data_IF_992745345769
#
_entry.id   IF_992745345769
#
_cell.length_a   1.000
_cell.length_b   1.000
_cell.length_c   1.000
_cell.angle_alpha   90.00
_cell.angle_beta   90.00
_cell.angle_gamma   90.00
#
_symmetry.space_group_name_H-M   'P 1'
#
loop_
_entity.id
_entity.type
_entity.pdbx_description
1 polymer ?
#
# COMPACT_ATOMS: atom_id res chain seq x y z
N UNK A 1 7.95 7.20 20.21
CA UNK A 1 7.07 8.17 20.03
C UNK A 1 5.80 8.04 20.10
N UNK A 2 5.14 6.39 20.35
CA UNK A 2 3.97 6.34 20.35
C UNK A 2 3.41 6.64 19.38
N UNK A 3 3.54 5.91 18.50
CA UNK A 3 3.81 5.64 16.93
C UNK A 3 3.25 4.68 16.43
N UNK A 4 1.84 4.01 16.03
CA UNK A 4 1.86 2.65 15.70
C UNK A 4 2.67 2.31 14.36
N UNK A 5 3.19 1.17 14.65
CA UNK A 5 4.36 0.57 13.67
C UNK A 5 3.37 -0.21 12.81
N UNK A 6 3.90 -0.54 11.35
CA UNK A 6 3.56 -1.19 10.50
C UNK A 6 4.89 -1.79 9.55
N UNK A 7 5.05 -3.09 9.04
CA UNK A 7 6.16 -3.26 8.44
C UNK A 7 5.57 -5.03 8.15
N UNK A 8 6.44 -4.93 6.87
CA UNK A 8 5.76 -6.08 6.12
C UNK A 8 6.95 -7.61 6.72
N UNK A 9 6.34 -8.42 6.34
CA UNK A 9 6.79 -9.88 6.65
C UNK A 9 6.64 -10.65 5.27
N UNK A 10 8.19 -11.04 5.12
CA UNK A 10 7.91 -12.26 3.71
C UNK A 10 8.34 -13.83 4.03
N UNK A 11 8.34 -13.96 5.72
CA UNK A 11 8.50 -15.65 5.58
C UNK A 11 7.62 -15.48 6.79
N UNK A 12 6.71 -17.34 6.70
CA UNK A 12 5.34 -17.41 7.99
C UNK A 12 6.15 -16.87 9.46
N UNK A 13 7.78 -17.84 9.31
CA UNK A 13 8.55 -17.89 10.93
C UNK A 13 9.31 -16.09 11.69
N UNK A 14 8.71 -15.45 10.75
CA UNK A 14 8.94 -13.84 11.17
C UNK A 14 7.94 -13.20 11.70
N UNK A 15 6.98 -13.83 11.60
CA UNK A 15 5.81 -13.61 12.28
C UNK A 15 5.47 -13.77 13.49
N UNK A 16 6.22 -14.52 14.69
CA UNK A 16 6.10 -14.40 15.62
C UNK A 16 6.95 -13.59 16.68
N UNK A 17 7.97 -12.73 15.52
CA UNK A 17 9.18 -11.54 16.04
C UNK A 17 8.18 -10.53 16.13
N UNK A 18 7.86 -10.14 14.71
CA UNK A 18 7.07 -9.14 14.20
C UNK A 18 5.64 -8.41 15.13
N UNK A 19 4.88 -9.56 15.70
CA UNK A 19 3.65 -9.08 16.37
C UNK A 19 3.85 -8.87 17.68
N UNK A 20 5.25 -8.50 18.48
CA UNK A 20 5.86 -8.14 19.53
C UNK A 20 6.06 -6.52 19.57
N UNK A 21 6.12 -6.48 18.11
CA UNK A 21 6.73 -4.74 17.76
C UNK A 21 6.49 -4.02 17.02
N UNK A 22 4.96 -4.73 16.63
CA UNK A 22 4.35 -3.91 15.19
C UNK A 22 2.78 -3.84 15.54
N UNK A 23 1.90 -3.30 15.21
CA UNK A 23 0.55 -3.00 15.29
C UNK A 23 -0.47 -3.34 14.06
N UNK A 24 0.47 -3.38 12.78
CA UNK A 24 -0.17 -4.35 11.44
C UNK A 24 1.35 -4.78 11.29
N UNK A 25 0.46 -5.60 10.45
CA UNK A 25 1.23 -6.75 9.26
C UNK A 25 1.03 -6.17 8.06
N UNK A 26 2.42 -6.19 7.27
CA UNK A 26 2.08 -5.95 5.90
C UNK A 26 2.41 -6.98 4.81
N UNK A 27 1.88 -7.18 4.12
CA UNK A 27 1.66 -8.37 3.19
C UNK A 27 2.07 -7.77 1.45
N UNK A 28 3.53 -7.98 1.32
CA UNK A 28 4.27 -7.95 -0.27
C UNK A 28 3.57 -7.99 -1.34
N UNK A 29 3.43 -6.92 -2.21
CA UNK A 29 2.18 -7.15 -3.22
C UNK A 29 3.06 -8.64 -4.23
N UNK A 30 4.39 -9.45 -4.25
CA UNK A 30 4.35 -10.35 -5.03
C UNK A 30 3.80 -11.94 -4.29
N UNK A 31 3.53 -11.36 -2.70
CA UNK A 31 3.30 -12.60 -1.63
C UNK A 31 1.94 -12.68 -1.44
N UNK A 32 1.01 -12.12 -2.33
CA UNK A 32 -0.72 -11.23 -1.87
C UNK A 32 -1.00 -12.63 -1.98
N UNK A 33 -0.83 -13.72 -2.60
CA UNK A 33 -1.35 -15.23 -2.80
C UNK A 33 -1.16 -16.00 -2.21
N UNK A 34 0.18 -15.80 -1.86
CA UNK A 34 0.91 -16.96 -0.49
C UNK A 34 -0.08 -17.82 0.81
N UNK A 35 -0.51 -18.71 0.24
CA UNK A 35 -1.46 -19.32 1.51
C UNK A 35 -0.71 -19.69 2.63
N UNK A 36 0.41 -20.19 2.72
CA UNK A 36 0.41 -20.13 3.75
C UNK A 36 1.39 -19.30 5.07
N UNK A 37 1.34 -17.86 4.24
CA UNK A 37 2.03 -16.89 4.74
C UNK A 37 0.86 -15.96 5.32
N UNK A 38 0.14 -16.32 4.42
CA UNK A 38 -1.05 -15.12 4.65
C UNK A 38 -2.01 -15.84 5.91
N UNK A 39 -2.01 -16.81 5.62
CA UNK A 39 -2.99 -18.03 6.98
C UNK A 39 -2.25 -17.85 8.28
N UNK A 40 -1.04 -17.84 8.42
CA UNK A 40 0.24 -17.12 9.59
C UNK A 40 0.03 -15.91 9.92
N UNK A 41 -0.09 -15.28 9.14
CA UNK A 41 -0.30 -13.86 9.29
C UNK A 41 -1.71 -13.50 10.20
N UNK A 42 -2.75 -13.91 9.61
CA UNK A 42 -3.85 -14.08 10.24
C UNK A 42 -4.45 -14.32 11.73
N UNK A 43 -3.56 -15.56 11.58
CA UNK A 43 -4.12 -15.93 13.26
C UNK A 43 -2.89 -15.01 14.19
N UNK A 44 -2.26 -14.12 13.85
CA UNK A 44 -1.73 -13.46 14.90
C UNK A 44 -2.88 -12.56 15.09
N UNK A 45 -4.00 -12.45 14.50
CA UNK A 45 -5.38 -11.66 15.10
C UNK A 45 -4.26 -9.57 15.29
N UNK A 46 -3.49 -9.12 14.54
CA UNK A 46 -3.23 -8.05 14.63
C UNK A 46 -3.92 -7.57 12.87
N UNK A 47 -4.39 -6.33 12.73
CA UNK A 47 -4.60 -5.97 11.77
C UNK A 47 -3.54 -6.45 10.36
N UNK A 48 -4.50 -6.48 9.36
CA UNK A 48 -3.05 -7.31 8.06
C UNK A 48 -3.32 -6.08 6.95
N UNK A 49 -2.74 -5.25 6.43
CA UNK A 49 -2.70 -4.79 5.83
C UNK A 49 -1.79 -5.65 3.95
N UNK A 50 -2.82 -5.92 3.13
CA UNK A 50 -2.09 -6.69 1.92
C UNK A 50 -1.87 -5.84 0.80
N UNK A 51 -0.81 -5.41 0.30
CA UNK A 51 -0.32 -4.97 -0.76
C UNK A 51 -1.06 -5.67 -2.45
N UNK A 52 -2.07 -5.29 -2.74
CA UNK A 52 -2.79 -6.03 -4.54
C UNK A 52 -1.62 -6.25 -5.24
N UNK A 53 -1.32 -7.34 -5.56
CA UNK A 53 0.01 -7.49 -6.43
C UNK A 53 -0.42 -7.10 -7.60
N UNK A 54 0.56 -6.32 -8.29
CA UNK A 54 0.60 -5.95 -9.89
C UNK A 54 -0.06 -6.94 -11.18
N UNK A 55 0.06 -7.81 -10.82
CA UNK A 55 -0.73 -9.23 -11.88
C UNK A 55 -2.10 -9.04 -11.09
N UNK A 56 -2.60 -8.70 -10.28
CA UNK A 56 -4.08 -9.23 -10.06
C UNK A 56 -5.02 -7.52 -10.05
N UNK A 57 -6.30 -8.38 -11.12
CA UNK A 57 -7.37 -7.63 -10.64
C UNK A 57 -7.92 -7.28 -10.01
N UNK A 58 -8.56 -6.05 -9.25
CA UNK A 58 -9.18 -6.14 -7.76
C UNK A 58 -10.46 -6.82 -7.60
N UNK A 59 -11.45 -6.95 -8.37
CA UNK A 59 -12.25 -7.86 -8.05
C UNK A 59 -11.27 -9.24 -7.34
N UNK A 60 -10.23 -9.81 -7.71
CA UNK A 60 -9.57 -11.09 -7.24
C UNK A 60 -9.09 -10.79 -6.02
N UNK A 61 -8.66 -10.03 -5.30
CA UNK A 61 -8.88 -9.18 -4.42
C UNK A 61 -9.65 -10.23 -3.17
N UNK A 62 -10.92 -10.28 -3.98
CA UNK A 62 -11.70 -10.97 -2.97
C UNK A 62 -11.15 -12.43 -1.93
N UNK A 63 -10.43 -13.09 -2.75
CA UNK A 63 -9.91 -14.58 -2.28
C UNK A 63 -8.89 -14.04 -1.54
N UNK A 64 -8.26 -13.06 -1.69
CA UNK A 64 -7.16 -12.76 -0.42
C UNK A 64 -7.64 -12.87 0.92
N UNK A 65 -8.76 -11.63 0.94
CA UNK A 65 -9.62 -11.14 1.65
C UNK A 65 -10.14 -12.40 2.39
N UNK A 66 -11.02 -12.55 1.79
CA UNK A 66 -11.78 -14.19 2.19
C UNK A 66 -10.65 -15.35 2.69
N UNK A 67 -9.76 -15.31 2.77
CA UNK A 67 -8.50 -16.24 3.30
C UNK A 67 -7.66 -15.36 4.94
N UNK A 68 -7.44 -14.45 4.95
CA UNK A 68 -7.55 -13.61 5.89
C UNK A 68 -8.48 -13.63 6.98
N UNK A 69 -9.80 -13.37 6.90
CA UNK A 69 -10.68 -13.21 7.36
C UNK A 69 -11.26 -15.30 8.19
N UNK A 70 -10.85 -15.88 7.12
CA UNK A 70 -11.37 -17.03 7.57
C UNK A 70 -10.24 -17.76 8.41
N UNK A 71 -9.22 -17.25 9.10
CA UNK A 71 -7.99 -17.31 9.90
C UNK A 71 -7.73 -16.62 10.68
N UNK A 72 -8.43 -15.52 11.05
CA UNK A 72 -8.10 -14.12 12.12
C UNK A 72 -9.49 -13.42 12.09
N UNK A 73 -9.07 -12.81 13.14
CA UNK A 73 -10.11 -11.59 13.55
C UNK A 73 -9.37 -9.99 13.44
N UNK A 74 -8.52 -9.95 13.46
CA UNK A 74 -7.33 -8.74 13.56
C UNK A 74 -7.69 -7.48 12.85
N UNK A 75 -8.35 -8.07 11.74
CA UNK A 75 -9.10 -6.88 10.72
C UNK A 75 -8.29 -7.30 9.16
N UNK A 76 -8.76 -6.47 8.21
CA UNK A 76 -7.90 -6.32 7.05
C UNK A 76 -7.93 -4.91 6.16
N UNK A 77 -6.92 -4.17 5.93
CA UNK A 77 -7.01 -3.29 5.26
C UNK A 77 -5.92 -3.90 3.71
N UNK A 78 -6.84 -3.20 2.28
CA UNK A 78 -6.55 -3.87 1.23
C UNK A 78 -5.81 -2.35 0.60
N UNK A 79 -4.34 -2.57 0.15
CA UNK A 79 -3.27 -1.98 -0.28
C UNK A 79 -3.10 -1.74 -2.14
N UNK A 80 -3.77 -0.50 -2.51
CA UNK A 80 -3.94 -0.37 -3.94
C UNK A 80 -2.34 0.25 -4.16
N UNK A 81 -1.66 -0.41 -5.72
CA UNK A 81 -0.42 0.41 -5.48
C UNK A 81 0.52 -0.27 -6.80
N UNK A 82 -0.71 -0.01 -7.92
CA UNK A 82 -0.55 -0.11 -8.83
C UNK A 82 -1.05 -1.82 -9.86
N UNK A 83 -1.35 -1.55 -11.40
CA UNK A 83 -0.88 -2.84 -12.07
C UNK A 83 -0.20 -2.75 -13.13
N UNK A 84 0.53 -4.01 -13.50
CA UNK A 84 1.39 -4.09 -14.78
C UNK A 84 1.04 -3.53 -15.99
N UNK A 85 1.51 -2.52 -16.61
CA UNK A 85 1.55 -1.70 -17.61
C UNK A 85 2.37 -1.19 -18.79
N UNK A 86 2.21 -3.10 -19.51
CA UNK A 86 3.68 -3.85 -20.14
C UNK A 86 4.99 -3.29 -19.24
N UNK A 87 6.11 -3.36 -20.33
CA UNK A 87 7.18 -3.75 -19.45
C UNK A 87 7.47 -2.24 -18.60
N UNK A 88 8.30 -2.46 -17.81
CA UNK A 88 8.95 -1.60 -16.62
C UNK A 88 7.98 -0.49 -16.22
N UNK A 89 6.35 -0.72 -16.37
CA UNK A 89 4.96 0.29 -15.83
C UNK A 89 4.82 0.16 -15.25
N UNK A 90 4.07 0.62 -14.28
CA UNK A 90 2.73 0.87 -14.26
C UNK A 90 1.50 1.52 -13.82
N UNK A 91 0.26 1.32 -13.87
CA UNK A 91 -0.69 2.41 -14.21
C UNK A 91 -1.73 2.12 -12.99
N UNK A 92 -2.41 2.65 -12.55
CA UNK A 92 -3.08 3.10 -10.83
C UNK A 92 -4.28 3.47 -11.97
N UNK A 93 -5.07 2.42 -11.81
CA UNK A 93 -6.90 2.31 -12.30
C UNK A 93 -7.70 2.16 -11.57
N UNK A 94 -7.92 4.22 -11.47
CA UNK A 94 -8.81 4.64 -10.25
C UNK A 94 -10.29 3.71 -9.89
N UNK A 95 -10.82 2.67 -10.72
CA UNK A 95 -11.78 2.05 -10.92
C UNK A 95 -11.49 0.91 -9.61
N UNK A 96 -10.17 1.00 -9.13
CA UNK A 96 -10.08 -0.56 -8.36
C UNK A 96 -10.21 0.02 -7.30
N UNK A 97 -10.59 1.29 -6.44
CA UNK A 97 -10.77 1.52 -5.12
C UNK A 97 -12.16 1.65 -5.19
N UNK A 98 -13.00 2.01 -5.85
CA UNK A 98 -14.80 2.23 -5.66
C UNK A 98 -14.78 -0.29 -5.80
N UNK A 99 -14.20 -0.93 -6.47
CA UNK A 99 -14.21 -2.35 -6.33
C UNK A 99 -13.50 -2.42 -4.72
N UNK A 100 -12.57 -2.41 -4.59
CA UNK A 100 -12.16 -2.37 -3.40
C UNK A 100 -12.96 -2.46 -2.14
N UNK A 101 -13.40 -1.09 -2.51
CA UNK A 101 -14.36 -1.13 -0.94
C UNK A 101 -15.92 -1.77 -1.14
N UNK A 102 -15.87 -1.95 -2.18
CA UNK A 102 -17.19 -3.36 -1.84
C UNK A 102 -17.35 -4.63 -1.48
N UNK A 103 -15.52 -4.96 -1.11
CA UNK A 103 -15.58 -6.34 -0.05
C UNK A 103 -15.59 -6.12 1.19
N UNK A 104 -15.48 -4.58 1.65
CA UNK A 104 -16.14 -3.92 2.71
C UNK A 104 -15.06 -3.44 4.16
N UNK A 105 -13.58 -3.50 3.46
CA UNK A 105 -12.55 -3.13 4.11
C UNK A 105 -11.88 -1.74 3.84
N UNK A 106 -10.89 -1.40 4.87
CA UNK A 106 -10.13 -0.15 4.29
C UNK A 106 -9.66 -0.37 3.38
N UNK A 107 -9.72 0.66 2.13
CA UNK A 107 -8.98 0.74 1.35
C UNK A 107 -7.92 2.15 1.27
N UNK A 108 -6.32 1.24 1.37
CA UNK A 108 -5.44 2.28 1.29
C UNK A 108 -4.61 2.58 -0.05
N UNK A 109 -3.86 3.89 -0.73
CA UNK A 109 -3.62 4.15 -1.54
C UNK A 109 -1.99 4.40 -1.07
N UNK A 110 -1.27 3.52 -2.02
CA UNK A 110 0.58 3.94 -1.66
C UNK A 110 1.19 4.18 -3.18
N UNK A 111 1.27 5.63 -2.43
CA UNK A 111 1.21 6.84 -3.80
C UNK A 111 2.67 6.97 -4.08
N UNK A 112 3.56 5.93 -3.64
CA UNK A 112 4.78 6.04 -3.70
C UNK A 112 5.03 4.77 -4.99
N UNK A 113 4.64 3.81 -4.69
CA UNK A 113 5.28 2.51 -4.96
C UNK A 113 4.19 2.52 -6.51
N UNK A 114 3.28 3.35 -6.36
CA UNK A 114 2.13 3.72 -7.51
C UNK A 114 3.14 4.26 -8.77
N UNK A 115 3.99 4.92 -8.51
CA UNK A 115 4.55 5.60 -9.43
C UNK A 115 6.12 4.98 -9.93
N UNK A 116 6.42 3.53 -9.80
CA UNK A 116 7.26 3.16 -9.35
C UNK A 116 7.85 2.15 -11.26
N UNK A 117 8.76 2.30 -11.57
CA UNK A 117 8.95 1.84 -13.00
C UNK A 117 9.84 0.44 -12.43
N UNK A 118 8.86 -0.66 -12.26
CA UNK A 118 10.26 -1.69 -11.99
C UNK A 118 10.94 -1.88 -12.61
N UNK A 119 12.03 -2.45 -12.59
CA UNK A 119 13.52 -2.65 -13.03
C UNK A 119 13.69 -1.51 -14.13
N UNK A 120 13.37 -0.29 -13.99
CA UNK A 120 13.69 0.76 -15.36
C UNK A 120 14.86 0.84 -15.48
N UNK A 121 15.56 0.62 -14.30
CA UNK A 121 17.29 1.36 -14.15
C UNK A 121 18.17 -0.24 -14.81
N UNK A 122 17.79 -1.51 -15.03
CA UNK A 122 18.36 -2.57 -15.62
C UNK A 122 18.50 -3.23 -13.76
N UNK A 123 19.41 -3.13 -13.09
CA UNK A 123 19.47 -3.68 -11.72
C UNK A 123 18.79 -3.14 -10.69
N UNK A 124 17.71 -1.89 -11.34
CA UNK A 124 17.45 -1.60 -9.79
C UNK A 124 15.74 -0.77 -9.98
N UNK A 125 14.96 -0.70 -9.44
CA UNK A 125 13.81 0.00 -10.16
C UNK A 125 14.07 2.10 -9.92
N UNK A 126 13.30 2.15 -10.71
CA UNK A 126 13.08 3.65 -11.35
C UNK A 126 12.01 3.82 -10.81
N UNK A 127 11.76 5.25 -10.70
CA UNK A 127 10.35 5.79 -10.21
C UNK A 127 10.15 7.11 -10.47
N UNK A 128 9.10 7.86 -10.58
CA UNK A 128 8.48 8.93 -11.33
C UNK A 128 7.75 9.79 -10.03
N UNK A 129 8.95 10.02 -9.36
CA UNK A 129 8.60 10.40 -7.68
C UNK A 129 7.31 12.07 -7.99
N UNK A 130 7.30 12.89 -8.93
CA UNK A 130 7.27 14.02 -9.44
C UNK A 130 5.47 13.83 -9.41
N UNK A 131 4.66 12.56 -10.09
CA UNK A 131 3.66 11.99 -10.10
C UNK A 131 2.95 11.69 -8.08
N UNK A 132 3.72 11.71 -7.44
CA UNK A 132 3.24 10.97 -6.27
C UNK A 132 2.44 12.31 -5.37
N UNK A 133 2.65 13.43 -5.86
CA UNK A 133 1.46 14.28 -5.21
C UNK A 133 0.47 14.48 -6.08
N UNK A 134 0.35 13.67 -7.70
CA UNK A 134 -0.65 14.17 -8.77
C UNK A 134 -2.16 12.68 -8.26
N UNK A 135 -0.80 11.83 -8.26
CA UNK A 135 -1.73 10.57 -7.53
C UNK A 135 -2.56 10.46 -6.55
N UNK A 136 -1.91 11.16 -5.27
CA UNK A 136 -2.11 10.46 -3.84
C UNK A 136 -3.15 11.93 -4.13
N UNK A 137 -3.40 12.95 -4.59
CA UNK A 137 -4.85 13.70 -4.99
C UNK A 137 -5.96 13.03 -4.97
N UNK A 138 -5.73 12.32 -6.43
CA UNK A 138 -6.58 11.40 -7.23
C UNK A 138 -7.06 10.42 -6.35
N UNK A 139 -6.51 9.68 -5.84
CA UNK A 139 -7.00 8.71 -4.52
C UNK A 139 -7.74 9.57 -3.53
N UNK A 140 -7.34 10.89 -2.92
CA UNK A 140 -8.08 11.44 -2.00
C UNK A 140 -9.50 12.11 -2.35
N UNK A 141 -9.62 12.37 -3.57
CA UNK A 141 -10.88 13.08 -4.22
C UNK A 141 -11.77 12.01 -4.90
N UNK A 142 -11.18 10.41 -4.33
CA UNK A 142 -12.51 9.55 -4.47
C UNK A 142 -12.77 8.51 -3.18
N UNK A 143 -12.21 9.60 -2.70
CA UNK A 143 -12.11 8.91 -0.55
C UNK A 143 -11.38 7.48 -0.68
N UNK A 144 -10.65 7.72 0.17
CA UNK A 144 -9.57 6.36 0.48
C UNK A 144 -9.53 6.01 1.94
N UNK A 145 -9.45 5.25 2.85
CA UNK A 145 -9.20 4.93 4.13
C UNK A 145 -7.98 5.49 4.39
N UNK A 146 -6.95 5.56 4.16
CA UNK A 146 -5.35 5.69 4.34
C UNK A 146 -4.44 6.49 3.23
N UNK A 147 -3.34 6.75 3.28
CA UNK A 147 -2.26 6.29 2.04
C UNK A 147 -1.34 6.28 2.60
N UNK A 148 -0.61 5.46 2.05
CA UNK A 148 0.31 4.31 2.01
C UNK A 148 1.85 6.01 1.47
N UNK A 149 2.37 6.34 1.69
CA UNK A 149 4.07 7.24 1.52
C UNK A 149 5.22 7.01 2.13
N UNK A 150 6.22 6.42 1.64
CA UNK A 150 7.71 6.46 1.82
C UNK A 150 8.50 7.85 1.69
N UNK A 151 9.46 8.18 2.68
CA UNK A 151 10.07 9.59 2.65
C UNK A 151 11.42 9.56 2.92
N UNK A 152 12.20 10.04 2.92
CA UNK A 152 13.35 9.96 3.43
C UNK A 152 13.47 11.65 3.49
N UNK A 153 15.27 12.02 4.52
CA UNK A 153 15.85 13.41 4.32
C UNK A 153 16.87 13.81 3.43
N UNK A 154 17.34 12.54 2.47
CA UNK A 154 17.55 12.74 0.75
C UNK A 154 17.40 11.69 -0.27
N UNK A 155 16.29 11.44 -0.59
CA UNK A 155 15.44 10.46 -1.85
C UNK A 155 16.52 9.82 -2.55
N UNK A 156 17.59 10.76 -2.88
CA UNK A 156 18.50 10.17 -3.69
C UNK A 156 19.64 9.28 -3.46
N UNK A 157 19.89 9.47 -2.05
CA UNK A 157 20.78 8.59 -1.54
C UNK A 157 20.40 7.40 -0.86
N UNK A 158 18.90 7.29 -0.86
CA UNK A 158 18.26 6.32 -0.20
C UNK A 158 18.85 5.04 -0.45
N UNK A 159 18.57 3.55 0.31
CA UNK A 159 19.10 2.40 -0.26
C UNK A 159 18.16 1.89 -0.92
N UNK A 160 17.28 1.86 -0.83
CA UNK A 160 16.05 1.16 -1.70
C UNK A 160 15.04 2.47 -2.46
N UNK A 161 14.47 2.31 -3.44
CA UNK A 161 13.33 3.02 -3.66
C UNK A 161 13.37 4.70 -3.61
N UNK A 162 14.49 4.89 -3.65
CA UNK A 162 14.62 6.08 -3.58
C UNK A 162 13.91 7.31 -4.42
N UNK A 163 13.90 6.84 -6.16
CA UNK A 163 13.26 7.41 -7.01
C UNK A 163 11.77 7.68 -6.74
N UNK A 164 11.26 6.92 -6.01
CA UNK A 164 9.71 6.81 -5.68
C UNK A 164 9.59 7.35 -4.68
N UNK A 165 10.03 7.83 -3.09
CA UNK A 165 10.36 8.73 -2.27
C UNK A 165 10.18 9.79 -2.04
N UNK A 166 9.13 10.92 -1.36
CA UNK A 166 8.38 11.64 -1.30
C UNK A 166 9.37 12.89 -0.65
N UNK A 167 10.31 13.70 -1.28
CA UNK A 167 11.03 14.22 0.00
C UNK A 167 10.32 14.55 1.80
N UNK A 168 11.27 14.44 2.62
CA UNK A 168 10.37 14.76 4.43
C UNK A 168 10.25 15.95 4.56
N UNK A 169 10.99 16.86 3.50
CA UNK A 169 10.47 18.32 4.16
C UNK A 169 9.37 18.87 3.03
N UNK A 170 9.01 18.19 2.07
CA UNK A 170 7.94 18.38 1.64
C UNK A 170 6.47 17.81 1.98
N UNK A 171 6.87 16.93 2.68
CA UNK A 171 5.91 15.50 3.64
C UNK A 171 4.63 16.40 3.99
N UNK A 172 5.07 17.29 4.59
CA UNK A 172 4.29 18.37 5.50
C UNK A 172 3.19 19.14 4.50
N UNK A 173 3.30 19.57 3.58
CA UNK A 173 3.07 20.65 2.62
C UNK A 173 1.88 19.84 1.53
N UNK A 174 2.13 18.68 1.44
CA UNK A 174 1.58 17.48 0.17
C UNK A 174 0.28 16.83 1.28
N UNK A 175 0.80 16.51 2.96
CA UNK A 175 -0.61 15.92 3.56
C UNK A 175 -1.29 17.21 4.30
N UNK A 176 -1.21 18.32 4.24
CA UNK A 176 -2.24 19.79 4.20
C UNK A 176 -2.95 19.57 2.86
N UNK A 177 -2.36 19.39 1.86
CA UNK A 177 -3.27 19.38 0.54
C UNK A 177 -4.28 17.94 0.40
N UNK A 178 -3.77 16.90 1.00
CA UNK A 178 -4.47 15.68 1.52
C UNK A 178 -5.33 15.63 2.17
N UNK A 179 -5.44 16.08 3.03
CA UNK A 179 -6.33 16.19 3.95
C UNK A 179 -7.42 17.31 3.67
N UNK A 180 -7.18 18.39 3.21
CA UNK A 180 -8.19 18.99 2.63
C UNK A 180 -9.10 18.34 1.43
N UNK A 181 -8.39 17.56 0.44
CA UNK A 181 -9.12 16.61 -0.24
C UNK A 181 -10.03 15.86 0.25
N UNK A 182 -9.86 15.23 0.73
CA UNK A 182 -10.17 14.06 1.62
C UNK A 182 -11.42 14.47 2.66
N UNK A 183 -11.50 15.52 3.44
CA UNK A 183 -12.63 15.85 3.82
C UNK A 183 -13.48 16.64 2.68
N UNK A 184 -13.70 16.76 1.47
CA UNK A 184 -14.29 17.42 0.51
C UNK A 184 -14.73 15.98 0.12
N UNK A 185 -14.17 15.14 -0.19
CA UNK A 185 -14.76 13.63 -0.73
C UNK A 185 -15.85 13.01 0.09
N UNK A 186 -15.13 13.41 1.76
CA UNK A 186 -15.79 12.33 2.57
C UNK A 186 -17.21 13.12 2.94
N UNK A 187 -17.53 14.46 2.58
CA UNK A 187 -18.55 15.48 3.02
C UNK A 187 -19.04 14.68 1.72
N UNK A 188 -18.91 14.58 1.00
CA UNK A 188 -19.68 14.72 -0.98
C UNK A 188 -20.21 12.42 -1.10
N UNK A 189 -20.07 12.31 0.04
CA UNK A 189 -20.47 10.33 -0.15
C UNK A 189 -21.06 10.11 1.03
#
# INVERSE_FOLDING_TARGET
MGCPIITDVHEKEQIDILTKVVDVIQIPAFLCRQTDLLVEAAKSNLPIMVKKGQFLAPWDMKNVVDKLEQNGDGGVLICERGVSFGYNTLVSDFRSIPILKNLGHPVVFDATHSVQQPGGLGDKSSGQREFVPTLAKAASAIGIAAIFMETHENPDIAPSDGPNMWPINELKNLLEILVRHDKIAKNLN
#
